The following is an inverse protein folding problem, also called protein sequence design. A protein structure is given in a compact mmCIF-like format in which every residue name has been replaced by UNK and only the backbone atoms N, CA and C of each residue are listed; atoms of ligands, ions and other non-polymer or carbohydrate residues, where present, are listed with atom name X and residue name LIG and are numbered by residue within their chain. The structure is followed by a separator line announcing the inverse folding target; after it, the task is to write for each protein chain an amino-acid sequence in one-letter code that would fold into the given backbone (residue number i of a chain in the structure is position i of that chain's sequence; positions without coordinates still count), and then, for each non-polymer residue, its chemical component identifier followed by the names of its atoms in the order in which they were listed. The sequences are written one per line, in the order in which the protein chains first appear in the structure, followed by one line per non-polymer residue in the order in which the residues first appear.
data_IF_975384342369
#
_entry.id   IF_975384342369
#
_cell.length_a   1.000
_cell.length_b   1.000
_cell.length_c   1.000
_cell.angle_alpha   90.00
_cell.angle_beta   90.00
_cell.angle_gamma   90.00
#
_symmetry.space_group_name_H-M   'P 1'
#
loop_
_entity.id
_entity.type
_entity.pdbx_description
1 polymer ?
#
# COMPACT_ATOMS: atom_id res chain seq x y z
N UNK A 1 -3.90 -6.66 -19.84
CA UNK A 1 -2.67 -6.38 -18.89
C UNK A 1 -3.76 -5.52 -18.08
N UNK A 2 -3.88 -6.09 -16.55
CA UNK A 2 -4.68 -5.20 -15.84
C UNK A 2 -3.56 -4.10 -15.20
N UNK A 3 -4.82 -2.93 -14.67
CA UNK A 3 -3.91 -1.77 -13.77
C UNK A 3 -2.85 -2.60 -12.94
N UNK A 4 -3.11 -3.16 -12.49
CA UNK A 4 -2.18 -3.71 -11.16
C UNK A 4 -0.82 -4.24 -12.08
N UNK A 5 -1.15 -5.28 -13.37
CA UNK A 5 0.03 -6.11 -14.22
C UNK A 5 0.76 -4.79 -14.61
N UNK A 6 -0.22 -3.66 -15.13
CA UNK A 6 0.58 -2.48 -15.57
C UNK A 6 2.01 -1.70 -14.49
N UNK A 7 1.44 -1.40 -14.10
CA UNK A 7 1.75 -0.78 -12.93
C UNK A 7 3.27 -1.72 -12.02
N UNK A 8 2.95 -3.21 -12.14
CA UNK A 8 4.00 -4.09 -11.55
C UNK A 8 4.99 -4.01 -12.65
N UNK A 9 4.81 -4.22 -13.97
CA UNK A 9 5.79 -4.07 -14.87
C UNK A 9 6.27 -3.01 -15.13
N UNK A 10 5.62 -1.88 -15.11
CA UNK A 10 6.38 -0.25 -14.70
C UNK A 10 6.92 -0.15 -14.15
N UNK A 11 6.79 -0.56 -12.64
CA UNK A 11 7.90 -0.46 -11.36
C UNK A 11 9.13 -1.47 -12.09
N UNK A 12 8.65 -2.48 -11.80
CA UNK A 12 10.27 -3.29 -12.65
C UNK A 12 10.96 -2.92 -13.83
N UNK A 13 10.64 -2.37 -14.98
CA UNK A 13 11.07 -1.42 -15.82
C UNK A 13 12.29 -0.34 -15.39
N UNK A 14 11.74 0.38 -14.47
CA UNK A 14 11.99 1.59 -13.88
C UNK A 14 13.17 1.19 -12.94
N UNK A 15 12.92 -0.13 -11.97
CA UNK A 15 13.98 -0.76 -11.43
C UNK A 15 15.52 -0.96 -11.91
N UNK A 16 14.97 -1.51 -13.54
CA UNK A 16 15.56 -1.66 -14.15
C UNK A 16 17.01 -1.27 -14.55
N UNK A 17 16.30 -0.33 -14.93
CA UNK A 17 17.24 1.49 -15.15
C UNK A 17 17.68 1.65 -14.32
N UNK A 18 16.90 2.09 -13.32
CA UNK A 18 17.29 3.38 -12.18
C UNK A 18 18.11 2.75 -11.24
N UNK A 19 17.49 1.27 -10.67
CA UNK A 19 17.75 0.64 -9.36
C UNK A 19 16.61 1.41 -8.42
N UNK A 20 16.59 0.56 -7.11
CA UNK A 20 15.25 1.08 -6.23
C UNK A 20 15.06 2.43 -5.64
N UNK A 21 16.28 2.96 -5.41
CA UNK A 21 15.83 4.28 -4.69
C UNK A 21 15.75 5.38 -6.05
N UNK A 22 16.53 5.23 -6.50
CA UNK A 22 15.62 6.09 -7.90
C UNK A 22 14.50 5.35 -8.34
N UNK A 23 14.48 4.51 -8.80
CA UNK A 23 12.96 4.68 -9.13
C UNK A 23 11.72 5.20 -8.24
N UNK A 24 12.10 4.90 -7.32
CA UNK A 24 11.24 5.28 -5.91
C UNK A 24 11.02 6.95 -6.01
N UNK A 25 11.85 7.79 -6.47
CA UNK A 25 12.31 9.12 -6.22
C UNK A 25 11.63 9.37 -7.60
N UNK A 26 11.79 8.92 -8.51
CA UNK A 26 11.18 8.60 -10.46
C UNK A 26 9.55 9.24 -9.96
N UNK A 27 8.73 8.18 -9.24
CA UNK A 27 7.36 7.86 -9.23
C UNK A 27 7.04 9.17 -8.59
N UNK A 28 7.31 9.39 -6.98
CA UNK A 28 7.65 10.28 -6.36
C UNK A 28 7.08 12.30 -7.08
N UNK A 29 8.25 12.21 -8.18
CA UNK A 29 7.98 13.30 -8.68
C UNK A 29 6.68 13.64 -9.74
N UNK A 30 6.26 12.51 -10.33
CA UNK A 30 5.02 12.57 -10.86
C UNK A 30 3.74 11.94 -9.95
N UNK A 31 3.85 11.28 -9.05
CA UNK A 31 2.71 11.47 -7.33
C UNK A 31 3.38 12.14 -6.65
N UNK A 32 2.05 13.47 -6.33
CA UNK A 32 1.99 14.10 -5.20
C UNK A 32 1.63 13.65 -4.08
N UNK A 33 1.13 12.38 -4.36
CA UNK A 33 0.28 11.91 -3.26
C UNK A 33 -1.21 13.07 -3.01
N UNK A 34 -2.14 12.24 -3.51
CA UNK A 34 -3.13 12.91 -3.29
C UNK A 34 -4.36 13.08 -2.31
N UNK A 35 -4.15 11.74 -1.20
CA UNK A 35 -4.61 11.59 -0.09
C UNK A 35 -3.79 11.91 1.22
N UNK A 36 -4.55 12.94 1.94
CA UNK A 36 -4.31 12.99 3.16
C UNK A 36 -4.15 11.72 4.23
N UNK A 37 -3.68 10.44 4.59
CA UNK A 37 -3.89 9.72 5.09
C UNK A 37 -3.98 9.97 6.84
N UNK A 38 -3.13 11.42 7.05
CA UNK A 38 -3.79 12.14 8.67
C UNK A 38 -4.83 12.35 8.58
N UNK A 39 -5.73 12.91 7.78
CA UNK A 39 -7.21 13.50 7.83
C UNK A 39 -7.62 12.03 7.66
N UNK A 40 -7.80 10.79 6.79
CA UNK A 40 -8.46 10.10 6.33
C UNK A 40 -8.60 9.01 7.05
N UNK A 41 -7.16 8.77 8.34
CA UNK A 41 -7.37 7.68 9.22
C UNK A 41 -8.42 7.72 10.23
N UNK A 42 -8.86 8.79 10.20
CA UNK A 42 -10.32 9.26 11.41
C UNK A 42 -11.75 8.57 11.07
N UNK A 43 -11.51 8.32 9.78
CA UNK A 43 -12.80 7.70 8.99
C UNK A 43 -12.93 6.54 9.67
N UNK A 44 -12.07 5.53 10.08
CA UNK A 44 -12.32 4.27 10.37
C UNK A 44 -10.83 3.45 11.73
N UNK A 45 -9.86 4.29 11.49
CA UNK A 45 -9.16 3.74 12.73
C UNK A 45 -9.54 4.31 13.96
N UNK A 46 -10.29 5.32 14.06
CA UNK A 46 -10.72 6.15 15.46
C UNK A 46 -11.77 4.93 16.05
N UNK A 47 -12.65 4.00 15.23
CA UNK A 47 -13.82 3.04 15.70
C UNK A 47 -13.04 2.35 16.19
N UNK A 48 -11.57 1.47 15.67
CA UNK A 48 -10.91 0.30 15.69
C UNK A 48 -10.35 0.29 17.06
N UNK A 49 -10.61 -0.83 17.65
CA UNK A 49 -10.29 -1.02 19.40
C UNK A 49 -8.66 -1.65 18.87
N UNK A 50 -7.53 -2.05 20.00
CA UNK A 50 -6.75 -2.86 20.02
C UNK A 50 -7.33 -4.69 19.82
N UNK A 51 -8.11 -4.43 20.92
CA UNK A 51 -8.66 -5.46 20.54
C UNK A 51 -9.66 -6.50 19.75
N UNK A 52 -9.83 -5.22 18.38
CA UNK A 52 -10.42 -5.59 17.22
C UNK A 52 -9.66 -6.16 16.25
N UNK A 53 -8.34 -5.44 17.00
CA UNK A 53 -7.34 -5.54 15.65
C UNK A 53 -6.70 -7.08 15.74
N UNK A 54 -6.85 -7.24 17.68
CA UNK A 54 -6.66 -8.53 18.55
C UNK A 54 -7.75 -9.82 17.60
N UNK A 55 -8.65 -9.47 18.00
CA UNK A 55 -9.43 -10.43 17.55
C UNK A 55 -9.63 -10.93 16.01
N UNK A 56 -9.07 -9.97 14.90
CA UNK A 56 -9.06 -10.00 13.80
C UNK A 56 -7.85 -11.02 13.18
N UNK A 57 -6.51 -10.99 13.90
CA UNK A 57 -5.56 -11.06 13.44
C UNK A 57 -5.47 -12.83 14.07
N UNK A 58 -6.04 -12.86 15.10
CA UNK A 58 -6.42 -14.48 15.56
C UNK A 58 -7.49 -15.24 14.73
N UNK A 59 -8.49 -14.83 14.37
CA UNK A 59 -9.41 -14.83 13.32
C UNK A 59 -8.87 -15.73 11.80
N UNK A 60 -7.92 -14.63 11.07
CA UNK A 60 -7.09 -14.85 10.17
C UNK A 60 -6.23 -15.87 10.05
N UNK A 61 -5.95 -16.79 11.10
CA UNK A 61 -5.19 -17.96 11.62
C UNK A 61 -5.82 -19.06 11.30
N UNK A 62 -7.41 -18.88 11.54
CA UNK A 62 -8.65 -20.15 11.75
C UNK A 62 -8.73 -20.65 9.73
N UNK A 63 -9.20 -19.29 9.26
CA UNK A 63 -9.54 -19.12 7.60
C UNK A 63 -8.86 -19.21 6.78
N UNK A 64 -7.38 -20.44 6.94
CA UNK A 64 -6.90 -21.36 5.94
C UNK A 64 -7.62 -22.65 5.29
N UNK A 65 -9.14 -22.73 5.14
CA UNK A 65 -9.50 -24.47 4.67
C UNK A 65 -9.41 -23.96 3.08
#
# INVERSE_FOLDING_TARGET
MTPVELNQKGFEALIAALGYVDAVRFIKQFDSGTDNYTRDRHQWLDTLSLEDIWAELKGQQVSTE
#
